data_IF_446123663139
#
_entry.id   IF_446123663139
#
_cell.length_a   1.000
_cell.length_b   1.000
_cell.length_c   1.000
_cell.angle_alpha   90.00
_cell.angle_beta   90.00
_cell.angle_gamma   90.00
#
_symmetry.space_group_name_H-M   'P 1'
#
loop_
_entity.id
_entity.type
_entity.pdbx_description
1 polymer ?
#
# COMPACT_ATOMS: atom_id res chain seq x y z
N UNK A 1 22.59 21.41 4.16
CA UNK A 1 22.42 20.98 2.66
C UNK A 1 23.39 20.11 2.58
N UNK A 2 24.86 20.10 2.89
CA UNK A 2 26.02 19.18 2.45
C UNK A 2 25.38 17.80 3.24
N UNK A 3 25.27 18.07 4.53
CA UNK A 3 24.82 16.54 4.71
C UNK A 3 23.90 15.19 4.08
N UNK A 4 22.64 16.16 2.98
CA UNK A 4 21.63 15.23 2.50
C UNK A 4 22.39 15.11 1.23
N UNK A 5 23.66 15.88 0.77
CA UNK A 5 24.06 15.26 -0.43
C UNK A 5 25.39 14.03 -0.32
N UNK A 6 26.05 14.42 0.75
CA UNK A 6 26.61 13.36 1.25
C UNK A 6 26.03 11.51 1.66
N UNK A 7 24.90 11.87 2.15
CA UNK A 7 23.92 10.03 2.53
C UNK A 7 23.45 10.00 1.03
N UNK A 8 23.33 10.89 -0.32
CA UNK A 8 22.67 10.37 -1.40
C UNK A 8 23.97 9.54 -1.83
N UNK A 9 25.04 10.06 -2.34
CA UNK A 9 26.39 9.61 -2.82
C UNK A 9 26.71 8.50 -2.69
N UNK A 10 26.50 8.46 -0.86
CA UNK A 10 27.39 7.31 -0.14
C UNK A 10 26.31 6.01 -0.55
N UNK A 11 25.09 6.58 -0.91
CA UNK A 11 23.74 5.66 -1.10
C UNK A 11 23.58 5.15 -2.29
N UNK A 12 24.40 5.51 -3.07
CA UNK A 12 24.25 5.62 -5.08
C UNK A 12 25.24 4.35 -5.18
N UNK A 13 27.00 4.30 -4.07
CA UNK A 13 27.80 3.30 -4.28
C UNK A 13 27.12 1.96 -4.02
N UNK A 14 26.52 1.68 -3.03
CA UNK A 14 25.70 0.72 -2.53
C UNK A 14 24.08 0.13 -3.61
N UNK A 15 23.70 1.38 -3.95
CA UNK A 15 22.06 0.79 -4.28
C UNK A 15 22.27 1.45 -5.69
N UNK A 16 22.02 0.69 -6.93
CA UNK A 16 21.98 1.63 -8.17
C UNK A 16 20.52 2.89 -8.16
N UNK A 17 20.52 3.89 -7.92
CA UNK A 17 19.66 5.23 -8.45
C UNK A 17 18.66 5.17 -7.55
N UNK A 18 18.87 5.21 -6.29
CA UNK A 18 18.39 5.56 -4.80
C UNK A 18 17.22 6.37 -4.80
N UNK A 19 17.53 7.60 -5.54
CA UNK A 19 16.67 8.76 -5.68
C UNK A 19 15.90 8.25 -6.74
N UNK A 20 15.89 7.94 -8.03
CA UNK A 20 14.73 7.43 -8.69
C UNK A 20 13.75 5.96 -7.97
N UNK A 21 13.98 5.46 -6.84
CA UNK A 21 13.73 4.41 -6.73
C UNK A 21 12.71 4.50 -5.16
N UNK A 22 13.34 5.41 -4.57
CA UNK A 22 12.75 5.36 -2.90
C UNK A 22 11.85 7.40 -3.04
N UNK A 23 12.48 8.35 -3.97
CA UNK A 23 12.82 9.51 -3.33
C UNK A 23 11.47 10.61 -4.27
N UNK A 24 11.67 9.61 -5.84
CA UNK A 24 10.98 10.42 -6.92
C UNK A 24 10.02 9.83 -7.04
N UNK A 25 8.41 10.82 -6.69
CA UNK A 25 7.03 10.64 -7.12
C UNK A 25 6.71 10.29 -8.19
N UNK A 26 7.42 10.32 -9.06
CA UNK A 26 7.40 9.64 -10.71
C UNK A 26 7.81 8.42 -10.90
N UNK A 27 8.75 8.06 -10.05
CA UNK A 27 9.06 6.65 -9.93
C UNK A 27 8.06 6.04 -9.26
N UNK A 28 7.24 6.42 -8.09
CA UNK A 28 5.80 5.77 -8.02
C UNK A 28 5.01 4.99 -8.63
N UNK A 29 4.61 6.35 -9.47
CA UNK A 29 3.43 6.85 -10.78
C UNK A 29 3.92 5.39 -12.10
N UNK A 30 5.51 5.73 -11.94
CA UNK A 30 6.09 4.84 -13.33
C UNK A 30 5.56 3.04 -12.84
N UNK A 31 5.84 3.03 -11.09
CA UNK A 31 5.87 1.41 -11.08
C UNK A 31 4.26 1.08 -11.01
N UNK A 32 3.42 1.80 -10.56
CA UNK A 32 2.49 1.75 -11.07
C UNK A 32 1.35 1.28 -12.30
N UNK A 33 1.88 2.08 -13.04
CA UNK A 33 1.68 2.04 -14.81
C UNK A 33 2.32 0.83 -14.95
N UNK A 34 2.99 0.85 -14.89
CA UNK A 34 3.73 -0.81 -15.29
C UNK A 34 3.72 -1.84 -14.99
N UNK A 35 3.27 -1.87 -13.57
CA UNK A 35 2.34 -3.24 -12.98
C UNK A 35 1.14 -3.52 -13.80
N UNK A 36 0.21 -2.48 -14.29
CA UNK A 36 -0.80 -2.33 -15.20
C UNK A 36 -0.64 -2.34 -17.23
N UNK A 37 0.79 -2.91 -17.33
CA UNK A 37 1.15 -2.56 -18.64
C UNK A 37 1.12 -4.02 -19.23
N UNK A 38 -0.07 -4.59 -19.84
CA UNK A 38 0.21 -5.46 -20.92
C UNK A 38 1.51 -6.16 -21.62
N UNK A 39 2.10 -4.95 -22.28
CA UNK A 39 3.64 -5.37 -23.27
C UNK A 39 4.52 -5.08 -22.23
N UNK A 40 5.67 -5.65 -21.61
CA UNK A 40 6.54 -5.83 -20.82
C UNK A 40 7.73 -7.02 -21.51
N UNK A 41 8.91 -6.23 -21.10
CA UNK A 41 9.93 -6.52 -21.76
C UNK A 41 10.20 -7.96 -20.98
N UNK A 42 10.54 -9.06 -21.86
CA UNK A 42 10.62 -10.84 -21.63
C UNK A 42 12.72 -10.82 -21.70
N UNK A 43 12.60 -11.79 -20.78
CA UNK A 43 14.47 -12.14 -21.04
C UNK A 43 14.39 -13.45 -22.12
N UNK A 44 14.09 -14.01 -22.65
CA UNK A 44 13.79 -14.95 -24.06
C UNK A 44 13.15 -14.72 -24.49
N UNK A 45 13.35 -14.98 -25.93
CA UNK A 45 13.09 -14.47 -27.00
C UNK A 45 11.83 -15.60 -27.33
N UNK A 46 12.28 -16.74 -26.97
CA UNK A 46 11.37 -18.08 -26.98
C UNK A 46 11.02 -18.84 -25.63
N UNK A 47 11.75 -19.74 -25.67
CA UNK A 47 11.20 -20.55 -23.88
C UNK A 47 12.22 -20.64 -22.80
N UNK A 48 12.16 -20.28 -22.33
CA UNK A 48 13.62 -20.43 -20.60
C UNK A 48 13.44 -21.45 -20.71
N UNK A 49 15.06 -22.09 -20.72
CA UNK A 49 15.57 -23.10 -20.49
C UNK A 49 16.20 -23.89 -18.53
N UNK A 50 15.75 -22.42 -17.98
CA UNK A 50 15.98 -22.59 -16.58
C UNK A 50 17.58 -22.33 -16.22
N UNK A 51 18.79 -22.30 -17.02
CA UNK A 51 19.93 -21.91 -16.86
C UNK A 51 20.39 -21.08 -15.90
N UNK A 52 19.86 -20.31 -14.99
CA UNK A 52 20.26 -19.28 -13.89
C UNK A 52 20.94 -18.30 -14.43
N UNK A 53 21.74 -18.25 -15.45
CA UNK A 53 22.57 -17.08 -15.78
C UNK A 53 21.82 -15.65 -15.70
N UNK A 54 20.39 -15.63 -15.77
CA UNK A 54 19.82 -14.23 -16.15
C UNK A 54 19.97 -13.86 -14.06
N UNK A 55 19.62 -14.46 -12.81
CA UNK A 55 19.69 -13.84 -11.68
C UNK A 55 20.47 -13.18 -11.19
N UNK A 56 21.64 -12.97 -11.53
CA UNK A 56 22.74 -12.22 -11.03
C UNK A 56 23.06 -10.99 -11.77
N UNK A 57 22.71 -11.03 -13.32
CA UNK A 57 23.02 -10.07 -14.38
C UNK A 57 21.99 -9.05 -14.05
N UNK A 58 20.97 -8.45 -13.66
CA UNK A 58 19.74 -7.66 -12.96
C UNK A 58 20.96 -6.48 -11.77
N UNK A 59 21.40 -5.34 -12.46
CA UNK A 59 21.78 -4.49 -11.41
C UNK A 59 20.90 -4.18 -10.24
N UNK A 60 19.59 -4.30 -10.66
CA UNK A 60 18.45 -3.82 -9.69
C UNK A 60 17.44 -4.97 -9.23
N UNK A 61 18.40 -6.47 -9.50
CA UNK A 61 17.36 -7.30 -8.65
C UNK A 61 16.27 -7.57 -9.18
N UNK A 62 15.47 -6.93 -10.39
CA UNK A 62 14.46 -7.45 -10.49
C UNK A 62 14.00 -8.22 -11.19
N UNK A 63 14.67 -9.89 -11.16
CA UNK A 63 13.87 -11.01 -11.97
C UNK A 63 13.42 -11.59 -10.90
N UNK A 64 12.31 -12.29 -11.10
CA UNK A 64 11.74 -13.17 -10.40
C UNK A 64 12.18 -14.62 -10.49
N UNK A 65 12.35 -15.23 -9.34
CA UNK A 65 12.63 -16.75 -9.37
C UNK A 65 11.38 -17.58 -9.76
N UNK A 66 11.44 -18.64 -10.32
CA UNK A 66 10.48 -19.83 -10.56
C UNK A 66 10.24 -20.37 -9.06
N UNK A 67 9.22 -20.34 -9.15
CA UNK A 67 8.38 -21.14 -7.65
C UNK A 67 8.58 -22.82 -7.79
N UNK A 68 9.25 -23.22 -6.22
CA UNK A 68 9.68 -24.89 -6.34
C UNK A 68 8.36 -25.27 -6.70
N UNK A 69 8.40 -26.74 -7.70
CA UNK A 69 7.34 -27.29 -7.85
C UNK A 69 6.65 -27.98 -7.11
N UNK A 70 7.11 -28.20 -5.28
CA UNK A 70 6.60 -28.61 -4.20
C UNK A 70 5.17 -28.12 -4.01
N UNK A 71 5.33 -26.60 -4.36
CA UNK A 71 3.89 -25.82 -4.04
C UNK A 71 2.13 -26.01 -5.16
N UNK A 72 2.69 -26.59 -6.08
CA UNK A 72 2.02 -26.85 -7.00
C UNK A 72 0.72 -27.83 -6.45
N UNK A 73 0.80 -28.81 -5.19
CA UNK A 73 -0.28 -29.74 -4.77
C UNK A 73 -1.63 -29.07 -4.24
N UNK A 74 -1.45 -28.05 -3.84
CA UNK A 74 -2.46 -27.32 -3.02
C UNK A 74 -3.62 -25.88 -3.68
N UNK A 75 -4.18 -26.66 -4.28
CA UNK A 75 -5.64 -26.17 -5.14
C UNK A 75 -6.56 -26.00 -3.73
N UNK A 76 -6.98 -26.84 -3.41
CA UNK A 76 -7.55 -26.80 -2.35
C UNK A 76 -7.39 -25.92 -1.07
N UNK A 77 -5.91 -25.58 -0.84
CA UNK A 77 -5.51 -24.53 -0.06
C UNK A 77 -5.49 -23.35 -0.86
N UNK A 78 -5.84 -23.14 -2.01
CA UNK A 78 -5.61 -21.72 -2.60
C UNK A 78 -7.19 -21.17 -2.68
N UNK A 79 -8.29 -21.75 -2.74
CA UNK A 79 -9.93 -21.68 -2.44
C UNK A 79 -10.22 -21.28 -1.32
N UNK A 80 -9.55 -22.21 -0.62
CA UNK A 80 -9.73 -21.54 1.15
C UNK A 80 -9.17 -20.35 1.32
N UNK A 81 -8.25 -20.00 1.45
CA UNK A 81 -7.44 -18.64 1.70
C UNK A 81 -8.45 -17.32 0.60
N UNK A 82 -8.61 -17.70 -0.56
CA UNK A 82 -9.42 -16.77 -1.35
C UNK A 82 -11.10 -17.05 -0.85
N UNK A 83 -11.87 -17.74 0.07
CA UNK A 83 -13.12 -17.30 0.71
C UNK A 83 -12.91 -16.79 2.20
N UNK A 84 -11.66 -17.15 2.89
CA UNK A 84 -11.35 -16.65 4.11
C UNK A 84 -11.53 -15.35 3.72
N UNK A 85 -10.36 -14.64 2.77
CA UNK A 85 -10.34 -13.22 2.70
C UNK A 85 -11.33 -12.47 2.21
N UNK A 86 -12.24 -13.51 1.69
CA UNK A 86 -13.42 -12.33 0.65
C UNK A 86 -14.68 -12.50 2.14
N UNK A 87 -14.03 -13.62 2.71
CA UNK A 87 -14.93 -13.31 4.51
C UNK A 87 -14.15 -12.18 5.21
N UNK A 88 -12.57 -12.04 5.29
CA UNK A 88 -12.41 -11.34 6.01
C UNK A 88 -12.06 -9.71 6.20
N UNK A 89 -12.15 -9.61 4.48
CA UNK A 89 -12.51 -8.03 4.15
C UNK A 89 -13.45 -7.25 4.40
N UNK A 90 -15.00 -7.83 4.31
CA UNK A 90 -16.10 -6.88 5.18
C UNK A 90 -16.17 -7.07 6.56
N UNK A 91 -15.41 -8.28 7.27
CA UNK A 91 -15.57 -7.76 8.80
C UNK A 91 -14.42 -6.93 8.81
N UNK A 92 -13.44 -6.62 8.34
CA UNK A 92 -12.30 -5.32 8.82
C UNK A 92 -13.32 -4.04 8.00
N UNK A 93 -13.88 -3.96 7.29
CA UNK A 93 -14.76 -2.86 7.10
C UNK A 93 -15.70 -2.74 7.93
N UNK A 94 -16.01 -3.20 8.16
CA UNK A 94 -17.20 -3.30 9.27
C UNK A 94 -16.38 -2.87 10.97
N UNK A 95 -15.61 -3.34 11.36
CA UNK A 95 -14.93 -3.35 12.44
C UNK A 95 -14.24 -1.75 12.06
N UNK A 96 -13.44 -1.69 11.16
CA UNK A 96 -12.62 -0.67 11.33
C UNK A 96 -13.81 1.06 11.16
N UNK A 97 -14.92 0.64 10.57
CA UNK A 97 -16.14 1.66 10.38
C UNK A 97 -16.40 1.57 12.09
N UNK A 98 -17.07 0.91 12.72
CA UNK A 98 -17.60 0.59 13.93
C UNK A 98 -16.03 1.19 14.83
N UNK A 99 -15.18 1.06 14.98
CA UNK A 99 -14.19 1.66 15.85
C UNK A 99 -14.07 3.15 15.27
N UNK A 100 -13.71 3.99 13.96
CA UNK A 100 -13.70 4.74 13.63
C UNK A 100 -15.20 5.58 14.15
N UNK A 101 -16.02 4.84 14.02
CA UNK A 101 -17.79 5.50 14.39
C UNK A 101 -17.45 6.23 15.97
N UNK A 102 -16.93 5.00 17.02
CA UNK A 102 -16.69 5.55 18.44
C UNK A 102 -15.64 6.15 18.94
N UNK A 103 -14.88 6.98 17.73
CA UNK A 103 -13.77 8.00 18.27
C UNK A 103 -14.00 9.25 17.76
N UNK A 104 -15.73 9.24 17.05
CA UNK A 104 -16.38 10.36 16.37
C UNK A 104 -16.09 11.97 17.69
N UNK A 105 -16.21 11.74 19.18
CA UNK A 105 -16.25 12.33 20.05
C UNK A 105 -14.53 13.11 20.01
N UNK A 106 -13.40 11.93 20.13
CA UNK A 106 -12.06 12.63 20.52
C UNK A 106 -11.78 13.55 18.94
N UNK A 107 -12.01 12.88 17.43
CA UNK A 107 -12.20 13.64 16.61
C UNK A 107 -12.38 15.16 16.94
N UNK A 108 -13.83 15.44 16.81
CA UNK A 108 -14.57 16.49 16.74
C UNK A 108 -14.25 17.79 17.92
N UNK A 109 -13.59 17.09 18.86
CA UNK A 109 -12.59 18.22 19.75
C UNK A 109 -10.99 18.96 18.97
N UNK A 110 -10.90 18.65 17.96
CA UNK A 110 -9.98 19.17 16.95
C UNK A 110 -10.99 20.70 16.48
N UNK A 111 -11.96 20.64 16.41
CA UNK A 111 -12.63 21.52 16.09
C UNK A 111 -13.06 22.74 17.09
N UNK A 112 -12.57 23.67 16.75
CA UNK A 112 -12.41 25.20 18.14
C UNK A 112 -13.67 25.46 18.68
N UNK A 113 -14.81 24.99 17.96
CA UNK A 113 -16.54 25.37 18.23
C UNK A 113 -16.87 24.33 19.37
N UNK A 114 -16.44 23.02 18.96
CA UNK A 114 -16.64 22.02 19.91
C UNK A 114 -15.77 22.15 21.05
N UNK A 115 -14.40 22.41 20.69
CA UNK A 115 -14.00 22.28 22.35
C UNK A 115 -13.95 23.51 23.25
N UNK A 116 -14.89 24.64 22.38
CA UNK A 116 -15.45 26.26 23.38
C UNK A 116 -16.95 25.51 24.00
N UNK A 117 -17.61 24.63 23.26
CA UNK A 117 -18.98 23.67 23.94
C UNK A 117 -18.37 23.14 24.91
N UNK A 118 -17.27 22.42 25.07
CA UNK A 118 -17.28 21.99 26.36
C UNK A 118 -16.39 22.27 27.20
N UNK A 119 -15.72 23.23 26.78
CA UNK A 119 -15.07 24.27 28.00
C UNK A 119 -16.04 24.97 28.67
N UNK A 120 -17.28 25.34 28.29
CA UNK A 120 -18.47 26.20 28.80
C UNK A 120 -19.01 25.22 29.32
N UNK A 121 -19.11 23.82 29.04
CA UNK A 121 -19.48 22.85 29.71
C UNK A 121 -19.07 22.48 31.36
N UNK A 122 -17.79 22.35 31.38
CA UNK A 122 -16.97 22.28 32.37
C UNK A 122 -17.19 23.80 33.10
N UNK A 123 -16.98 24.84 32.58
CA UNK A 123 -17.02 26.13 33.49
C UNK A 123 -18.68 26.24 34.27
N UNK A 124 -19.45 25.21 33.95
CA UNK A 124 -20.70 25.39 34.24
C UNK A 124 -20.90 24.52 35.76
N UNK A 125 -20.06 23.37 35.85
CA UNK A 125 -19.93 22.60 37.16
C UNK A 125 -18.61 23.53 38.01
N UNK A 126 -18.24 24.72 37.60
CA UNK A 126 -17.35 25.24 38.37
C UNK A 126 -17.26 27.10 39.03
N UNK A 127 -18.57 26.97 39.84
CA UNK A 127 -18.58 28.06 40.44
C UNK A 127 -17.44 28.81 41.07
N UNK A 128 -16.95 29.64 39.82
CA UNK A 128 -15.53 30.88 39.97
C UNK A 128 -14.39 30.24 39.84
N UNK A 129 -13.79 30.23 38.55
CA UNK A 129 -12.13 30.21 37.83
C UNK A 129 -11.48 31.50 36.87
N UNK A 130 -11.21 32.29 37.82
CA UNK A 130 -10.44 33.89 37.71
C UNK A 130 -9.66 33.59 36.10
N UNK A 131 -9.38 32.42 35.65
CA UNK A 131 -8.80 32.77 34.18
C UNK A 131 -9.47 31.77 32.76
N UNK A 132 -9.96 33.60 32.84
CA UNK A 132 -10.77 33.48 31.34
C UNK A 132 -9.63 33.63 29.95
N UNK A 133 -9.56 32.64 29.49
CA UNK A 133 -9.32 32.46 27.81
C UNK A 133 -10.11 33.60 26.91
N UNK A 134 -9.31 34.03 26.49
CA UNK A 134 -9.71 34.95 25.88
C UNK A 134 -10.60 35.15 24.65
N UNK A 135 -11.02 33.24 24.34
CA UNK A 135 -12.00 32.74 23.65
C UNK A 135 -13.36 33.11 24.13
N UNK A 136 -13.67 32.68 25.50
CA UNK A 136 -14.47 33.25 26.64
C UNK A 136 -15.12 34.85 26.81
N UNK A 137 -14.09 35.46 26.63
CA UNK A 137 -14.61 36.68 26.38
C UNK A 137 -14.74 37.21 24.79
N UNK A 138 -14.00 36.78 23.59
CA UNK A 138 -14.77 37.07 22.98
C UNK A 138 -16.23 36.59 22.64
N UNK A 139 -16.35 35.30 23.04
CA UNK A 139 -18.00 34.66 22.97
C UNK A 139 -18.59 35.73 23.78
N UNK A 140 -19.07 36.26 25.18
CA UNK A 140 -19.54 36.89 25.86
C UNK A 140 -19.79 38.36 25.35
N UNK A 141 -18.99 38.64 24.33
CA UNK A 141 -18.78 40.01 23.58
C UNK A 141 -19.67 39.43 22.27
N UNK A 142 -19.54 38.18 21.71
CA UNK A 142 -20.62 38.11 20.80
C UNK A 142 -21.81 38.43 20.63
N UNK A 143 -22.19 38.14 21.82
CA UNK A 143 -24.15 37.95 22.19
C UNK A 143 -24.97 37.00 21.86
N UNK A 144 -24.32 35.62 21.75
CA UNK A 144 -24.97 34.51 21.46
C UNK A 144 -25.60 33.90 22.27
N UNK A 145 -26.76 33.20 22.42
CA UNK A 145 -27.23 32.38 23.55
C UNK A 145 -25.98 31.19 23.47
N UNK A 146 -26.07 30.66 24.97
CA UNK A 146 -24.95 29.24 24.98
C UNK A 146 -25.92 27.82 24.41
N UNK A 147 -26.96 28.11 24.32
CA UNK A 147 -27.91 26.95 23.93
C UNK A 147 -27.59 26.76 22.48
N UNK A 148 -27.60 28.10 21.33
CA UNK A 148 -27.30 28.34 20.04
C UNK A 148 -25.82 27.50 19.74
N UNK A 149 -25.20 27.43 20.74
CA UNK A 149 -23.30 27.15 20.63
C UNK A 149 -23.61 25.97 20.87
N UNK A 150 -24.53 25.05 22.08
CA UNK A 150 -24.69 23.70 21.74
C UNK A 150 -25.20 23.10 20.59
N UNK A 151 -26.38 23.59 19.93
CA UNK A 151 -26.82 23.11 18.68
C UNK A 151 -26.04 23.09 17.30
N UNK A 152 -25.54 24.48 17.70
CA UNK A 152 -23.71 24.41 16.44
C UNK A 152 -22.94 22.76 16.92
N UNK A 153 -22.47 22.58 17.88
CA UNK A 153 -21.63 22.33 18.40
C UNK A 153 -22.31 20.46 18.47
N UNK A 154 -23.31 20.06 18.46
CA UNK A 154 -23.78 18.89 18.38
C UNK A 154 -24.29 18.68 16.90
N UNK A 155 -24.45 19.47 15.93
CA UNK A 155 -24.57 19.02 14.38
C UNK A 155 -23.50 18.81 13.95
N UNK A 156 -22.18 19.34 14.41
CA UNK A 156 -20.52 19.05 14.05
C UNK A 156 -20.36 17.76 14.30
N UNK A 157 -20.58 17.52 15.88
CA UNK A 157 -20.39 15.82 16.35
C UNK A 157 -21.17 14.71 15.73
N UNK A 158 -22.42 14.97 14.91
CA UNK A 158 -22.98 14.67 13.98
C UNK A 158 -22.13 14.25 12.87
N UNK A 159 -21.85 15.25 12.31
CA UNK A 159 -21.37 15.00 10.54
C UNK A 159 -19.68 14.37 11.14
N UNK A 160 -19.38 14.99 12.05
CA UNK A 160 -17.92 13.76 12.85
C UNK A 160 -18.06 12.48 12.65
N UNK A 161 -19.43 11.50 13.39
CA UNK A 161 -19.71 10.37 13.34
C UNK A 161 -19.74 9.69 11.43
N UNK A 162 -20.54 10.33 11.02
CA UNK A 162 -20.31 10.05 9.46
C UNK A 162 -19.42 9.55 9.37
N UNK A 163 -18.29 11.01 9.26
CA UNK A 163 -17.08 10.86 8.49
C UNK A 163 -16.05 9.97 9.44
N UNK A 164 -16.34 9.81 10.57
CA UNK A 164 -15.54 7.88 11.14
C UNK A 164 -15.70 6.75 10.51
N UNK A 165 -17.19 6.68 10.50
CA UNK A 165 -17.55 5.49 9.87
C UNK A 165 -16.95 5.66 8.05
N UNK A 166 -16.95 6.37 7.68
CA UNK A 166 -16.46 6.50 6.30
C UNK A 166 -14.61 6.28 6.57
N UNK A 167 -14.00 6.89 6.96
CA UNK A 167 -12.31 7.08 7.24
C UNK A 167 -12.13 5.40 7.52
N UNK A 168 -13.37 4.67 8.63
CA UNK A 168 -12.90 3.46 9.21
C UNK A 168 -13.18 2.46 8.33
N UNK A 169 -13.99 2.48 7.18
CA UNK A 169 -14.41 1.93 6.37
C UNK A 169 -13.17 1.65 4.88
N UNK A 170 -12.93 3.09 5.54
CA UNK A 170 -11.52 2.76 3.77
C UNK A 170 -10.19 2.46 4.31
N UNK A 171 -9.74 2.88 5.79
CA UNK A 171 -8.81 1.99 6.59
C UNK A 171 -8.86 0.54 6.78
N UNK A 172 -9.66 0.35 7.16
CA UNK A 172 -10.20 -1.49 7.08
C UNK A 172 -9.62 -2.11 5.68
N UNK A 173 -10.60 -1.41 4.84
CA UNK A 173 -10.06 -1.88 3.04
C UNK A 173 -8.95 -1.66 2.82
N UNK A 174 -8.25 -1.09 3.21
CA UNK A 174 -6.80 -0.50 2.51
C UNK A 174 -6.52 -1.75 3.22
N UNK A 175 -6.49 -2.35 4.29
CA UNK A 175 -5.71 -3.37 5.53
C UNK A 175 -5.69 -4.67 4.91
N UNK A 176 -7.37 -4.81 4.50
CA UNK A 176 -7.78 -5.88 4.36
C UNK A 176 -7.20 -6.64 2.71
N UNK A 177 -7.32 -5.37 1.66
CA UNK A 177 -6.80 -5.81 0.08
C UNK A 177 -4.85 -5.80 0.43
N UNK A 178 -4.52 -4.94 1.30
CA UNK A 178 -3.15 -5.53 1.80
C UNK A 178 -2.46 -7.13 2.26
N UNK A 179 -3.53 -7.32 2.94
CA UNK A 179 -3.12 -8.84 3.50
C UNK A 179 -3.89 -9.45 2.51
N UNK A 180 -4.90 -9.46 1.86
CA UNK A 180 -5.31 -10.29 0.45
C UNK A 180 -4.28 -10.28 -0.37
N UNK A 181 -3.43 -8.94 -0.80
CA UNK A 181 -1.89 -9.07 -1.74
C UNK A 181 -0.64 -9.58 -1.02
N UNK A 182 -0.76 -10.38 -0.25
CA UNK A 182 0.16 -10.70 0.83
C UNK A 182 -0.18 -12.18 0.91
N UNK A 183 -1.28 -13.09 1.10
CA UNK A 183 -2.14 -14.02 1.05
C UNK A 183 -1.63 -14.41 -0.53
N UNK A 184 -2.26 -14.04 -1.96
CA UNK A 184 -1.86 -14.88 -2.54
C UNK A 184 -0.61 -14.80 -3.09
N UNK A 185 -0.16 -15.96 -3.34
CA UNK A 185 1.05 -16.89 -4.03
C UNK A 185 0.72 -16.93 -5.43
N UNK A 186 1.52 -16.01 -6.33
CA UNK A 186 1.72 -16.26 -7.54
C UNK A 186 2.93 -17.14 -7.77
N UNK A 187 2.05 -18.54 -8.98
CA UNK A 187 3.13 -19.20 -9.47
C UNK A 187 3.84 -18.90 -10.40
N UNK A 188 5.20 -19.36 -10.56
CA UNK A 188 6.01 -19.09 -12.11
C UNK A 188 6.82 -19.78 -12.28
N UNK A 189 6.65 -20.54 -13.37
CA UNK A 189 7.30 -21.51 -14.01
C UNK A 189 8.96 -21.12 -14.46
N UNK A 190 9.05 -20.00 -14.84
CA UNK A 190 10.25 -19.32 -16.00
C UNK A 190 10.77 -18.54 -15.02
N UNK A 191 12.13 -17.58 -15.35
CA UNK A 191 12.74 -16.41 -14.41
C UNK A 191 11.70 -15.37 -15.49
N UNK A 192 11.53 -14.57 -15.04
CA UNK A 192 10.73 -13.37 -14.98
C UNK A 192 11.24 -12.10 -14.81
N UNK A 193 10.81 -11.02 -15.52
CA UNK A 193 11.27 -9.63 -14.97
C UNK A 193 10.64 -8.99 -13.89
N UNK A 194 10.28 -8.56 -12.83
CA UNK A 194 9.15 -7.85 -12.01
C UNK A 194 8.20 -6.62 -12.74
N UNK A 195 7.55 -6.73 -13.05
CA UNK A 195 6.75 -5.24 -14.04
C UNK A 195 7.14 -4.01 -13.38
N UNK A 196 6.97 -4.06 -12.21
CA UNK A 196 7.16 -2.26 -11.31
C UNK A 196 8.46 -2.10 -10.99
N UNK A 197 9.83 -2.77 -11.36
CA UNK A 197 11.30 -2.68 -10.67
C UNK A 197 11.68 -3.21 -11.55
N UNK A 198 11.63 -3.38 -12.99
CA UNK A 198 12.40 -3.70 -14.51
C UNK A 198 12.36 -2.05 -14.73
N UNK A 199 13.44 -1.60 -14.80
CA UNK A 199 13.93 -0.87 -15.89
C UNK A 199 14.07 -0.79 -17.26
N UNK A 200 13.47 -2.13 -17.33
CA UNK A 200 13.96 -2.13 -19.48
C UNK A 200 15.78 -2.13 -20.18
N UNK A 201 16.09 -2.03 -18.94
CA UNK A 201 18.05 -2.00 -19.56
C UNK A 201 18.16 -3.19 -20.47
N UNK A 202 17.66 -4.15 -20.49
CA UNK A 202 18.66 -4.73 -21.89
C UNK A 202 19.44 -5.71 -20.99
N UNK A 203 20.48 -5.28 -20.74
CA UNK A 203 21.33 -5.78 -19.83
C UNK A 203 21.37 -7.86 -19.39
N UNK A 204 20.07 -7.82 -18.90
CA UNK A 204 19.62 -9.41 -19.18
C UNK A 204 20.11 -9.97 -20.29
N UNK A 205 19.63 -9.45 -21.55
CA UNK A 205 19.65 -10.65 -22.57
C UNK A 205 20.83 -11.01 -22.91
N UNK A 206 21.94 -9.91 -22.58
CA UNK A 206 23.47 -10.32 -22.87
C UNK A 206 23.98 -11.99 -22.51
N UNK A 207 23.49 -12.04 -21.14
CA UNK A 207 23.48 -13.67 -20.65
C UNK A 207 22.80 -14.48 -21.01
N UNK A 208 21.41 -14.33 -21.50
CA UNK A 208 20.48 -15.25 -21.67
C UNK A 208 21.17 -16.43 -23.18
N UNK A 209 21.45 -17.11 -23.18
CA UNK A 209 22.11 -18.39 -24.20
C UNK A 209 20.83 -18.82 -25.21
N UNK A 210 20.02 -18.36 -25.24
CA UNK A 210 18.94 -18.79 -26.22
C UNK A 210 18.69 -17.66 -26.93
N UNK A 211 18.94 -18.44 -28.11
CA UNK A 211 18.98 -17.18 -29.59
C UNK A 211 17.83 -17.75 -30.46
N UNK A 212 17.02 -16.65 -31.16
CA UNK A 212 16.07 -17.59 -32.04
C UNK A 212 16.34 -18.21 -33.00
N UNK A 213 17.94 -18.56 -33.53
CA UNK A 213 18.33 -19.68 -34.67
C UNK A 213 18.89 -20.38 -34.18
N UNK A 214 18.78 -20.70 -32.27
CA UNK A 214 19.99 -21.74 -31.54
C UNK A 214 18.75 -23.32 -31.72
N UNK A 215 19.49 -23.82 -33.04
CA UNK A 215 19.13 -25.39 -32.90
C UNK A 215 19.23 -25.88 -31.33
N UNK A 216 20.18 -25.79 -30.16
CA UNK A 216 19.35 -26.36 -28.93
C UNK A 216 18.42 -26.73 -28.11
N UNK A 217 17.35 -25.62 -29.04
CA UNK A 217 15.94 -26.09 -28.55
C UNK A 217 15.41 -26.81 -28.69
N UNK A 218 15.68 -27.70 -30.03
CA UNK A 218 15.14 -29.07 -30.73
C UNK A 218 15.21 -30.33 -30.36
N UNK A 219 16.87 -30.58 -29.63
CA UNK A 219 17.51 -31.42 -28.77
C UNK A 219 17.12 -31.12 -27.68
N UNK A 220 16.77 -30.46 -26.89
CA UNK A 220 15.90 -30.61 -25.10
C UNK A 220 14.30 -30.27 -25.24
N UNK A 221 13.95 -29.56 -26.06
CA UNK A 221 12.19 -29.71 -26.62
C UNK A 221 11.58 -31.16 -26.69
N UNK A 222 12.39 -32.05 -26.59
CA UNK A 222 11.92 -33.54 -26.81
C UNK A 222 10.87 -33.48 -25.37
N UNK A 223 9.78 -33.65 -25.46
CA UNK A 223 8.99 -33.80 -24.22
C UNK A 223 9.49 -35.08 -23.67
N UNK A 224 9.31 -34.52 -22.18
CA UNK A 224 9.88 -35.73 -21.25
C UNK A 224 8.17 -36.43 -21.52
N UNK A 225 8.49 -37.92 -22.02
CA UNK A 225 7.39 -38.51 -22.51
C UNK A 225 6.85 -39.08 -21.19
N UNK A 226 4.84 -38.29 -21.14
CA UNK A 226 3.74 -38.72 -20.43
C UNK A 226 3.89 -40.09 -20.55
N UNK A 227 4.67 -40.99 -19.95
CA UNK A 227 4.45 -42.67 -19.55
C UNK A 227 4.32 -42.37 -18.56
N UNK A 228 3.36 -42.91 -17.43
CA UNK A 228 2.78 -43.68 -17.46
C UNK A 228 0.82 -43.31 -17.05
#
# INVERSE_FOLDING_TARGET
MFAIGAVFLSTSVFIARPYCRFFCPYGVLLNLISRFSKKHVTITPTHCIQCRLCENSCPFGAIEKPTPLKSMNNRASQTKRFIVLSLLIPLLMFVGGWTGAQFHENLAMVNSKVSLAKELLSEKDIENSEELSEEIKAFKTSGKSIEQVYVEAASIIDDFYIGGWILGIFIGLVFGLTLAKLSVFQFRTDYTPNKGTCLSCARCYDYCPVTEDNEFVKFHAKPLNRKE
#
